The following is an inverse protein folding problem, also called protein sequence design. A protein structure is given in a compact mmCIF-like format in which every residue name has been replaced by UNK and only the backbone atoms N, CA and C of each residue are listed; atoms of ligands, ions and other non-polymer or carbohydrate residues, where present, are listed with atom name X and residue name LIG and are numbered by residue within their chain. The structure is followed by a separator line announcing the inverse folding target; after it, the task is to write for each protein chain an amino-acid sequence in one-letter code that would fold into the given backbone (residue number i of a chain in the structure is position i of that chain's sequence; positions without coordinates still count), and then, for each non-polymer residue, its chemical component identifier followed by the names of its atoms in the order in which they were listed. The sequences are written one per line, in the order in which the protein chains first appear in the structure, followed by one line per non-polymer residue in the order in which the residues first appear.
data_IF_492027748920
#
_entry.id   IF_492027748920
#
_cell.length_a   1.000
_cell.length_b   1.000
_cell.length_c   1.000
_cell.angle_alpha   90.00
_cell.angle_beta   90.00
_cell.angle_gamma   90.00
#
_symmetry.space_group_name_H-M   'P 1'
#
loop_
_entity.id
_entity.type
_entity.pdbx_description
1 polymer ?
#
# COMPACT_ATOMS: atom_id res chain seq x y z
N UNK A 1 -7.78 -28.50 -23.99
CA UNK A 1 -7.64 -27.74 -22.79
C UNK A 1 -7.31 -25.92 -22.74
N UNK A 2 -8.34 -25.12 -22.82
CA UNK A 2 -7.76 -23.90 -23.20
C UNK A 2 -6.85 -23.26 -22.40
N UNK A 3 -6.04 -22.21 -23.69
CA UNK A 3 -5.03 -21.44 -22.53
C UNK A 3 -5.79 -20.76 -21.32
N UNK A 4 -5.06 -20.39 -21.02
CA UNK A 4 -5.03 -19.42 -19.87
C UNK A 4 -4.89 -17.90 -20.21
N UNK A 5 -5.77 -16.94 -20.49
CA UNK A 5 -5.62 -15.73 -20.93
C UNK A 5 -4.93 -14.91 -19.84
N UNK A 6 -3.72 -14.23 -19.72
CA UNK A 6 -3.36 -13.18 -19.01
C UNK A 6 -4.21 -12.03 -19.65
N UNK A 7 -5.37 -11.61 -18.61
CA UNK A 7 -5.90 -10.68 -18.60
C UNK A 7 -5.16 -9.60 -18.16
N UNK A 8 -5.02 -8.69 -19.37
CA UNK A 8 -4.40 -7.19 -18.66
C UNK A 8 -5.12 -6.40 -17.99
N UNK A 9 -4.67 -6.19 -16.53
CA UNK A 9 -5.00 -5.02 -15.63
C UNK A 9 -6.20 -3.95 -16.34
N UNK A 10 -7.13 -3.76 -15.99
CA UNK A 10 -7.78 -2.64 -16.48
C UNK A 10 -7.63 -1.71 -14.99
N UNK A 11 -7.62 -0.31 -15.30
CA UNK A 11 -7.61 0.93 -14.55
C UNK A 11 -9.07 1.86 -14.90
N UNK A 12 -9.65 2.27 -14.40
CA UNK A 12 -10.31 3.49 -14.67
C UNK A 12 -9.72 4.75 -14.06
N UNK A 13 -9.92 5.70 -15.10
CA UNK A 13 -9.66 7.05 -14.51
C UNK A 13 -11.17 8.18 -14.63
N UNK A 14 -11.83 8.51 -13.49
CA UNK A 14 -12.54 9.21 -13.59
C UNK A 14 -12.50 10.65 -12.29
N UNK A 15 -13.61 11.10 -12.29
CA UNK A 15 -14.25 11.84 -11.27
C UNK A 15 -15.74 11.50 -10.54
N UNK A 16 -15.37 11.67 -9.48
CA UNK A 16 -16.84 10.84 -8.80
C UNK A 16 -17.10 12.51 -7.30
N UNK A 17 -18.22 12.43 -7.29
CA UNK A 17 -18.84 13.29 -6.03
C UNK A 17 -19.49 12.40 -4.86
N UNK A 18 -18.72 12.26 -3.87
CA UNK A 18 -19.57 11.53 -2.89
C UNK A 18 -21.14 12.00 -1.82
N UNK A 19 -21.69 11.82 -1.70
CA UNK A 19 -22.95 12.91 -0.93
C UNK A 19 -22.64 11.61 0.57
N UNK A 20 -22.32 12.20 1.80
CA UNK A 20 -22.57 11.73 2.90
C UNK A 20 -24.16 11.87 3.77
N UNK A 21 -24.70 11.21 4.18
CA UNK A 21 -25.80 10.79 4.88
C UNK A 21 -25.50 11.86 6.24
N UNK A 22 -24.78 12.27 6.70
CA UNK A 22 -24.61 12.57 8.07
C UNK A 22 -24.14 14.57 7.51
N UNK A 23 -24.39 14.69 6.12
CA UNK A 23 -23.81 15.88 6.06
C UNK A 23 -22.23 15.93 5.48
N UNK A 24 -22.11 16.91 4.46
CA UNK A 24 -21.15 17.25 3.26
C UNK A 24 -20.63 15.87 2.27
N UNK A 25 -19.88 16.55 1.23
CA UNK A 25 -19.57 15.96 0.30
C UNK A 25 -17.79 15.25 0.19
N UNK A 26 -17.19 14.79 -0.59
CA UNK A 26 -15.96 14.16 -1.16
C UNK A 26 -16.22 14.41 -2.68
N UNK A 27 -14.93 15.30 -3.25
CA UNK A 27 -14.93 15.07 -4.72
C UNK A 27 -13.35 14.39 -5.19
N UNK A 28 -13.64 13.88 -5.87
CA UNK A 28 -12.38 13.43 -6.83
C UNK A 28 -12.04 13.77 -8.20
N UNK A 29 -11.18 14.42 -8.51
CA UNK A 29 -10.65 14.77 -9.49
C UNK A 29 -9.54 13.95 -10.51
N UNK A 30 -9.38 13.40 -11.47
CA UNK A 30 -8.76 12.14 -12.64
C UNK A 30 -8.21 11.27 -11.66
N UNK A 31 -9.07 10.81 -10.40
CA UNK A 31 -9.06 9.27 -9.77
C UNK A 31 -8.69 8.27 -10.18
N UNK A 32 -7.89 7.49 -9.86
CA UNK A 32 -7.67 6.28 -10.39
C UNK A 32 -7.57 4.80 -10.00
N UNK A 33 -8.73 3.65 -10.04
CA UNK A 33 -8.93 2.80 -9.66
C UNK A 33 -8.75 1.49 -10.41
N UNK A 34 -8.24 0.53 -9.66
CA UNK A 34 -7.91 -1.08 -10.66
C UNK A 34 -9.61 -1.55 -10.64
N UNK A 35 -9.76 -2.23 -11.67
CA UNK A 35 -11.15 -2.80 -12.27
C UNK A 35 -10.78 -4.11 -12.15
N UNK A 36 -11.89 -5.49 -11.82
CA UNK A 36 -11.77 -6.12 -12.57
C UNK A 36 -12.49 -6.88 -13.96
N UNK A 37 -11.67 -6.97 -15.14
CA UNK A 37 -11.88 -7.27 -16.54
C UNK A 37 -11.94 -5.42 -17.01
N UNK A 38 -12.69 -5.80 -18.08
CA UNK A 38 -12.52 -4.68 -19.24
C UNK A 38 -13.88 -3.46 -19.26
N UNK A 39 -14.43 -4.06 -18.85
CA UNK A 39 -16.08 -2.88 -18.24
C UNK A 39 -16.36 -2.67 -17.18
N UNK A 40 -16.95 -2.15 -16.54
CA UNK A 40 -17.33 -1.56 -14.74
C UNK A 40 -18.82 -0.71 -15.05
N UNK A 41 -19.93 -0.41 -14.63
CA UNK A 41 -20.89 0.87 -14.77
C UNK A 41 -20.57 1.89 -13.16
N UNK A 42 -21.11 3.08 -13.52
CA UNK A 42 -21.23 4.01 -12.72
C UNK A 42 -21.76 3.41 -11.18
N UNK A 43 -22.40 2.33 -11.08
CA UNK A 43 -23.06 2.43 -9.48
C UNK A 43 -22.06 1.30 -9.19
N UNK A 44 -21.74 0.39 -9.79
CA UNK A 44 -20.22 -0.60 -9.39
C UNK A 44 -18.77 -0.08 -9.29
N UNK A 45 -18.62 0.99 -10.03
CA UNK A 45 -17.30 1.89 -9.85
C UNK A 45 -17.64 2.68 -8.83
N UNK A 46 -18.66 3.62 -8.25
CA UNK A 46 -19.23 3.91 -7.36
C UNK A 46 -19.12 3.40 -5.78
N UNK A 47 -19.62 2.13 -5.72
CA UNK A 47 -19.42 1.16 -4.54
C UNK A 47 -17.91 0.35 -4.51
N UNK A 48 -17.22 0.30 -5.52
CA UNK A 48 -15.65 0.13 -5.69
C UNK A 48 -15.25 1.27 -4.81
N UNK A 49 -15.00 2.64 -5.41
CA UNK A 49 -14.73 3.92 -4.66
C UNK A 49 -14.86 3.64 -2.96
N UNK A 50 -16.14 3.88 -2.50
CA UNK A 50 -16.98 3.73 -1.17
C UNK A 50 -15.71 2.90 -0.64
N UNK A 51 -15.78 1.54 -0.99
CA UNK A 51 -15.38 0.28 -0.21
C UNK A 51 -13.90 0.50 -0.56
N UNK A 52 -12.96 0.96 -1.36
CA UNK A 52 -11.89 1.32 -1.64
C UNK A 52 -11.39 2.19 -0.69
N UNK A 53 -11.98 2.86 -0.29
CA UNK A 53 -11.50 4.46 1.00
C UNK A 53 -12.08 4.32 2.04
N UNK A 54 -12.85 3.12 2.13
CA UNK A 54 -13.19 3.11 3.70
C UNK A 54 -14.67 3.75 3.91
N UNK A 55 -15.21 4.83 3.20
CA UNK A 55 -16.34 5.56 3.88
C UNK A 55 -17.00 5.04 4.34
N UNK A 56 -17.73 5.81 5.26
CA UNK A 56 -18.52 5.47 6.04
C UNK A 56 -20.40 6.20 5.76
N UNK A 57 -21.41 6.06 6.16
CA UNK A 57 -22.39 7.35 5.94
C UNK A 57 -22.43 7.72 4.74
N UNK A 58 -22.37 6.98 3.53
CA UNK A 58 -22.68 7.47 2.18
C UNK A 58 -24.15 7.74 2.10
N UNK A 59 -24.45 8.49 1.53
CA UNK A 59 -25.95 8.41 1.05
C UNK A 59 -26.18 8.37 -0.40
N UNK A 60 -24.95 9.09 -1.10
CA UNK A 60 -24.73 8.95 -2.96
C UNK A 60 -23.48 8.82 -3.34
N UNK A 61 -23.61 8.28 -4.80
CA UNK A 61 -21.92 8.28 -5.38
C UNK A 61 -22.37 9.09 -7.01
N UNK A 62 -21.65 9.93 -7.73
CA UNK A 62 -21.75 10.32 -8.85
C UNK A 62 -20.72 10.54 -9.44
N UNK A 63 -20.57 9.50 -10.21
CA UNK A 63 -19.64 9.56 -11.50
C UNK A 63 -19.63 10.20 -12.74
N UNK A 64 -18.12 10.80 -13.01
CA UNK A 64 -17.91 11.62 -14.35
C UNK A 64 -16.58 11.40 -14.77
N UNK A 65 -16.69 11.68 -16.48
CA UNK A 65 -15.54 11.34 -17.17
C UNK A 65 -14.73 10.50 -16.65
N UNK A 66 -15.65 9.51 -16.99
CA UNK A 66 -15.56 8.57 -16.63
C UNK A 66 -13.98 7.76 -18.18
N UNK A 67 -13.07 7.15 -17.88
CA UNK A 67 -12.34 6.66 -19.25
C UNK A 67 -11.44 5.07 -18.41
N UNK A 68 -11.62 4.40 -19.57
CA UNK A 68 -10.86 2.72 -19.22
C UNK A 68 -9.73 3.26 -19.62
N UNK A 69 -8.43 2.37 -19.01
CA UNK A 69 -6.96 2.76 -19.36
C UNK A 69 -6.82 1.01 -19.20
N UNK A 70 -5.93 0.68 -20.33
CA UNK A 70 -5.48 -0.45 -20.47
C UNK A 70 -3.76 -0.56 -20.43
N UNK A 71 -3.68 -0.50 -18.94
CA UNK A 71 -2.01 0.00 -18.47
C UNK A 71 -1.62 -1.56 -18.16
N UNK A 72 -0.54 -2.05 -19.45
CA UNK A 72 0.38 -3.07 -19.19
C UNK A 72 1.29 -2.69 -17.94
N UNK A 73 1.49 -2.85 -16.85
CA UNK A 73 2.50 -2.56 -15.78
C UNK A 73 3.51 -3.46 -16.00
N UNK A 74 4.70 -2.17 -16.07
CA UNK A 74 5.87 -2.86 -15.69
C UNK A 74 6.11 -2.62 -14.13
N UNK A 75 6.36 -3.51 -13.21
CA UNK A 75 6.45 -3.90 -12.28
C UNK A 75 4.88 -4.00 -10.98
N UNK A 76 5.53 -5.35 -10.70
CA UNK A 76 4.31 -6.01 -9.87
C UNK A 76 4.20 -5.59 -7.96
N UNK A 77 3.15 -4.92 -7.89
CA UNK A 77 2.64 -5.33 -6.82
C UNK A 77 2.06 -6.48 -6.55
N UNK A 78 3.15 -7.32 -5.93
CA UNK A 78 2.42 -8.64 -5.94
C UNK A 78 1.80 -8.76 -4.32
N UNK A 79 0.18 -8.23 -4.20
CA UNK A 79 -0.24 -8.92 -3.51
C UNK A 79 -1.22 -9.94 -4.03
N UNK A 80 -0.28 -11.00 -4.42
CA UNK A 80 -0.83 -11.97 -4.83
C UNK A 80 -1.84 -13.10 -3.02
N UNK A 81 -3.14 -12.73 -3.24
CA UNK A 81 -3.76 -13.70 -2.91
C UNK A 81 -3.98 -15.05 -3.62
N UNK A 82 -3.13 -15.95 -3.53
CA UNK A 82 -3.50 -17.14 -4.49
C UNK A 82 -3.12 -17.98 -3.11
N UNK A 83 -4.09 -19.23 -3.08
CA UNK A 83 -4.13 -20.11 -2.13
C UNK A 83 -3.42 -21.03 -2.23
N UNK A 84 -1.93 -21.43 -1.46
CA UNK A 84 -0.47 -21.72 -1.49
C UNK A 84 0.28 -21.21 -0.15
N UNK A 85 0.65 -22.29 0.46
CA UNK A 85 1.59 -21.70 1.73
C UNK A 85 2.61 -20.89 1.24
N UNK A 86 2.76 -19.65 2.38
CA UNK A 86 3.45 -18.51 1.96
C UNK A 86 4.72 -18.79 1.55
N UNK A 87 4.89 -18.28 0.78
CA UNK A 87 6.43 -18.02 -0.03
C UNK A 87 7.25 -17.27 0.96
N UNK A 88 7.97 -18.08 2.20
CA UNK A 88 8.94 -17.13 2.93
C UNK A 88 10.28 -16.65 1.95
N UNK A 89 10.13 -15.40 1.78
CA UNK A 89 11.25 -14.83 1.43
C UNK A 89 12.40 -14.61 2.38
N UNK A 90 13.62 -15.22 2.61
CA UNK A 90 14.40 -14.83 3.20
C UNK A 90 15.18 -13.60 2.59
N UNK A 91 15.99 -12.49 3.49
CA UNK A 91 17.10 -11.53 2.98
C UNK A 91 18.08 -11.77 4.40
N UNK A 92 18.91 -11.74 3.43
CA UNK A 92 20.64 -12.42 4.24
C UNK A 92 20.74 -10.55 4.68
N UNK A 93 21.18 -10.37 5.59
CA UNK A 93 21.74 -8.91 6.18
C UNK A 93 22.90 -9.16 6.94
N UNK A 94 23.82 -10.61 7.05
CA UNK A 94 25.36 -10.28 7.14
C UNK A 94 26.22 -9.63 6.63
N UNK A 95 26.14 -8.87 5.29
CA UNK A 95 27.10 -7.71 4.44
C UNK A 95 27.73 -6.88 5.23
N UNK A 96 29.04 -6.49 4.82
CA UNK A 96 29.54 -5.51 5.00
C UNK A 96 28.77 -4.35 5.44
N UNK A 97 27.83 -4.29 4.54
CA UNK A 97 27.13 -2.89 4.49
C UNK A 97 26.12 -2.72 5.76
N UNK A 98 25.52 -4.12 6.05
CA UNK A 98 24.73 -3.67 7.19
C UNK A 98 25.25 -3.50 8.47
N UNK A 99 24.58 -2.46 9.22
CA UNK A 99 24.84 -2.16 10.73
C UNK A 99 23.37 -1.87 11.56
N UNK A 100 24.12 -2.50 12.67
CA UNK A 100 22.88 -2.09 13.71
C UNK A 100 23.22 -1.01 14.38
N UNK A 101 22.94 0.27 14.39
CA UNK A 101 22.41 1.37 15.72
C UNK A 101 21.37 1.07 16.98
N UNK A 102 22.00 1.26 17.90
CA UNK A 102 21.41 0.77 19.15
C UNK A 102 21.75 1.99 20.20
N UNK A 103 20.37 2.79 20.42
CA UNK A 103 20.68 3.60 21.50
C UNK A 103 21.13 3.95 22.54
N UNK A 104 21.46 4.44 23.37
CA UNK A 104 22.59 4.32 24.56
C UNK A 104 21.18 4.06 25.43
N UNK A 105 21.39 2.82 26.41
CA UNK A 105 20.15 2.46 27.39
C UNK A 105 19.45 1.66 26.89
N UNK A 106 19.11 1.32 25.62
CA UNK A 106 17.76 0.24 25.51
C UNK A 106 17.41 -0.61 26.13
N UNK A 107 17.01 -1.38 26.55
CA UNK A 107 16.89 -2.49 27.39
C UNK A 107 16.67 -3.46 26.29
N UNK A 108 17.01 -4.98 27.21
CA UNK A 108 17.34 -6.04 26.69
C UNK A 108 18.46 -6.27 25.38
N UNK A 109 19.12 -7.01 25.15
CA UNK A 109 20.02 -7.67 23.99
C UNK A 109 19.35 -7.85 22.64
N UNK A 110 20.23 -8.05 21.71
CA UNK A 110 19.06 -8.54 20.07
C UNK A 110 18.17 -9.98 20.20
N UNK A 111 18.39 -10.76 21.28
CA UNK A 111 17.76 -11.36 21.64
C UNK A 111 15.98 -11.44 21.06
N UNK A 112 15.99 -9.86 21.57
CA UNK A 112 14.61 -9.54 21.21
C UNK A 112 14.25 -9.33 19.79
N UNK A 113 15.28 -9.42 18.98
CA UNK A 113 14.91 -9.22 16.94
C UNK A 113 14.51 -10.82 16.31
N UNK A 114 15.27 -11.93 17.31
CA UNK A 114 14.89 -13.03 17.02
C UNK A 114 13.24 -13.33 16.86
N UNK A 115 12.33 -13.80 15.83
CA UNK A 115 11.54 -14.31 15.46
C UNK A 115 10.64 -12.65 15.74
N UNK A 116 11.58 -11.68 15.49
CA UNK A 116 10.26 -10.80 15.57
C UNK A 116 9.18 -10.56 14.37
N UNK A 117 8.00 -10.55 14.26
CA UNK A 117 7.13 -10.73 12.77
C UNK A 117 7.65 -9.19 12.28
N UNK A 118 7.51 -9.42 11.11
CA UNK A 118 8.62 -8.28 10.19
C UNK A 118 7.22 -7.81 9.35
N UNK A 119 7.33 -6.19 8.97
CA UNK A 119 6.59 -5.80 8.38
C UNK A 119 7.32 -5.38 6.93
N UNK A 120 7.05 -5.62 5.45
CA UNK A 120 7.69 -4.98 4.74
C UNK A 120 7.18 -3.66 3.74
N UNK A 121 7.66 -2.44 4.18
CA UNK A 121 7.72 -1.22 3.68
C UNK A 121 8.23 -0.98 2.11
N UNK A 122 7.15 -1.27 0.94
CA UNK A 122 8.34 -1.04 0.00
C UNK A 122 7.76 0.11 -0.82
N UNK A 123 8.60 0.90 -1.00
CA UNK A 123 9.04 2.10 -1.66
C UNK A 123 9.66 2.19 -2.92
N UNK A 124 10.24 1.12 -3.28
CA UNK A 124 11.38 0.91 -4.43
C UNK A 124 10.80 1.85 -5.85
N UNK A 125 10.94 2.70 -6.37
CA UNK A 125 10.64 3.07 -7.60
C UNK A 125 9.80 4.55 -7.38
N UNK A 126 9.93 4.77 -6.55
CA UNK A 126 9.23 6.18 -5.96
C UNK A 126 10.32 7.10 -6.38
N UNK A 127 10.06 8.27 -6.68
CA UNK A 127 10.96 10.06 -6.67
C UNK A 127 11.94 9.51 -5.82
N UNK A 128 11.41 10.08 -4.18
CA UNK A 128 11.15 10.18 -3.00
C UNK A 128 10.83 9.25 -2.55
N UNK A 129 11.62 8.55 -1.86
CA UNK A 129 11.34 7.00 -1.00
C UNK A 129 11.69 7.31 0.06
N UNK A 130 10.42 7.66 1.36
CA UNK A 130 10.71 8.34 2.44
C UNK A 130 9.25 7.50 2.77
N UNK A 131 9.47 6.60 4.25
CA UNK A 131 8.24 6.08 4.44
C UNK A 131 7.36 7.35 5.52
N UNK A 132 6.28 7.98 5.51
CA UNK A 132 5.65 8.77 6.37
C UNK A 132 5.22 8.20 7.10
N UNK A 133 3.87 8.59 7.84
CA UNK A 133 2.61 8.17 8.61
C UNK A 133 2.34 6.77 7.86
N UNK A 134 2.09 8.01 6.51
CA UNK A 134 0.58 7.47 6.04
C UNK A 134 0.91 6.02 5.30
N UNK A 135 2.23 6.29 4.65
CA UNK A 135 2.82 4.74 4.58
C UNK A 135 2.52 3.80 5.86
N UNK A 136 2.91 3.87 6.78
CA UNK A 136 2.87 3.01 7.76
C UNK A 136 1.48 2.27 8.60
N UNK A 137 0.27 3.65 8.03
CA UNK A 137 -0.60 3.38 8.86
C UNK A 137 -1.16 2.18 8.52
N UNK A 138 -0.78 1.58 6.97
CA UNK A 138 -1.89 0.01 7.09
C UNK A 138 -1.32 -1.13 7.20
N UNK A 139 -0.05 -1.29 8.20
CA UNK A 139 0.60 -2.25 8.82
C UNK A 139 0.59 -2.48 10.61
N UNK A 140 -0.17 -1.60 11.00
CA UNK A 140 -0.15 -1.93 12.74
C UNK A 140 1.41 -2.41 13.36
N UNK A 141 2.28 -1.10 13.19
CA UNK A 141 3.62 -1.39 13.19
C UNK A 141 4.23 -1.94 14.39
N UNK A 142 3.23 -1.81 15.49
CA UNK A 142 3.26 -2.20 17.19
C UNK A 142 3.86 -3.35 17.36
N UNK A 143 5.31 -3.78 18.07
CA UNK A 143 5.44 -5.14 18.33
C UNK A 143 6.04 -5.68 16.91
N UNK A 144 6.31 -5.03 15.64
CA UNK A 144 7.11 -5.78 14.45
C UNK A 144 8.08 -4.75 14.06
N UNK A 145 9.19 -5.99 13.74
CA UNK A 145 9.67 -4.53 12.65
C UNK A 145 9.53 -4.18 11.32
N UNK A 146 9.82 -3.06 11.07
CA UNK A 146 9.52 -2.48 9.96
C UNK A 146 10.75 -2.14 9.07
N UNK A 147 10.91 -3.22 7.86
CA UNK A 147 11.72 -3.09 6.97
C UNK A 147 11.22 -1.98 5.87
N UNK A 148 11.91 -1.20 5.30
CA UNK A 148 11.83 -0.57 4.35
C UNK A 148 12.58 -0.39 3.19
N UNK A 149 12.21 -0.81 2.07
CA UNK A 149 12.78 -0.80 0.50
C UNK A 149 12.45 -0.01 -0.41
N UNK A 150 13.65 1.34 -0.23
CA UNK A 150 13.84 2.62 -0.95
C UNK A 150 14.28 2.29 -2.62
N UNK A 151 15.10 1.01 -2.29
CA UNK A 151 15.83 1.06 -3.53
C UNK A 151 16.71 2.06 -4.00
N UNK A 152 17.16 3.07 -2.98
CA UNK A 152 18.75 4.26 -2.71
C UNK A 152 19.25 3.33 -1.37
N UNK A 153 20.43 3.52 -1.47
CA UNK A 153 21.44 3.37 -0.66
C UNK A 153 21.69 4.17 0.55
N UNK A 154 21.26 5.53 0.23
CA UNK A 154 21.36 6.62 1.63
C UNK A 154 19.50 7.32 1.58
N UNK A 155 19.76 8.21 2.50
CA UNK A 155 18.31 8.70 3.05
C UNK A 155 18.47 9.80 3.28
N UNK A 156 17.28 10.68 3.63
CA UNK A 156 16.46 9.91 4.97
C UNK A 156 15.55 9.02 4.41
N UNK A 157 14.72 7.98 5.37
CA UNK A 157 14.39 7.00 5.09
C UNK A 157 12.31 7.52 5.73
N UNK A 158 13.09 7.67 6.73
CA UNK A 158 11.39 8.19 7.67
C UNK A 158 11.49 9.07 8.13
N UNK A 159 9.80 10.16 7.94
CA UNK A 159 9.46 11.41 8.69
C UNK A 159 9.66 11.32 10.39
N UNK A 160 9.65 12.39 11.35
CA UNK A 160 9.79 12.18 12.16
C UNK A 160 8.10 11.83 12.97
N UNK A 161 7.00 11.83 12.22
CA UNK A 161 5.65 11.74 12.42
C UNK A 161 5.83 10.11 12.38
N UNK A 162 6.54 9.27 11.33
CA UNK A 162 6.31 7.96 11.37
C UNK A 162 7.30 7.25 12.26
N UNK A 163 8.54 8.02 13.20
CA UNK A 163 9.22 7.57 14.08
C UNK A 163 8.10 7.40 14.91
N UNK A 164 7.78 8.18 15.36
CA UNK A 164 6.60 8.71 16.79
C UNK A 164 6.05 7.72 16.75
N UNK A 165 5.16 7.27 15.40
CA UNK A 165 4.40 5.77 15.40
C UNK A 165 4.66 4.75 15.59
N UNK A 166 5.89 4.17 15.25
CA UNK A 166 6.88 3.17 15.71
C UNK A 166 7.26 3.17 17.30
N UNK A 167 7.41 4.50 17.93
CA UNK A 167 7.46 4.22 19.47
C UNK A 167 6.46 4.32 20.42
N UNK A 168 5.00 4.31 19.47
CA UNK A 168 4.14 3.93 20.66
C UNK A 168 3.32 2.53 20.51
#
# INVERSE_FOLDING_TARGET
MTTATGAGQWRVDFDAEVVFSNGGSLRTEGFRLDIPGDDIDDAELGELLVRHLGLLMVGGTTISRKELIREPHKGSRHTGAADGAPVRRTVDLTGPGTRLDRPAGAPGGIEGLVDLPVVLVRLAGTDEPVADRLALAPFEPAGHAVVVHTGRPDGPYLTPDAVALLAE
#
